data_IF_308464683056
#
_entry.id   IF_308464683056
#
_cell.length_a   1.000
_cell.length_b   1.000
_cell.length_c   1.000
_cell.angle_alpha   90.00
_cell.angle_beta   90.00
_cell.angle_gamma   90.00
#
_symmetry.space_group_name_H-M   'P 1'
#
loop_
_entity.id
_entity.type
_entity.pdbx_description
1 polymer ?
#
# COMPACT_ATOMS: atom_id res chain seq x y z
N UNK A 1 -37.95 -6.18 -5.93
CA UNK A 1 -36.73 -7.01 -5.71
C UNK A 1 -35.30 -6.14 -5.71
N UNK A 2 -34.74 -6.12 -4.32
CA UNK A 2 -33.54 -5.53 -4.19
C UNK A 2 -32.39 -6.29 -4.73
N UNK A 3 -31.99 -5.87 -6.21
CA UNK A 3 -31.01 -6.75 -6.77
C UNK A 3 -30.02 -5.74 -6.59
N UNK A 4 -29.30 -6.75 -5.11
CA UNK A 4 -27.96 -6.45 -4.58
C UNK A 4 -27.00 -6.74 -5.46
N UNK A 5 -27.11 -6.45 -7.24
CA UNK A 5 -25.78 -6.02 -7.77
C UNK A 5 -24.61 -5.93 -7.22
N UNK A 6 -23.58 -6.46 -6.87
CA UNK A 6 -22.30 -6.78 -7.02
C UNK A 6 -21.84 -5.14 -7.96
N UNK A 7 -21.74 -3.84 -7.98
CA UNK A 7 -21.58 -2.91 -9.12
C UNK A 7 -20.48 -3.44 -9.63
N UNK A 8 -19.77 -4.14 -9.15
CA UNK A 8 -18.18 -4.53 -10.40
C UNK A 8 -18.51 -5.51 -10.93
N UNK A 9 -19.51 -5.97 -11.90
CA UNK A 9 -20.00 -7.33 -12.57
C UNK A 9 -19.71 -6.90 -13.60
N UNK A 10 -20.12 -5.64 -13.90
CA UNK A 10 -20.14 -5.31 -15.48
C UNK A 10 -19.23 -5.60 -16.24
N UNK A 11 -17.76 -5.16 -15.57
CA UNK A 11 -16.22 -5.40 -15.98
C UNK A 11 -15.73 -6.87 -15.75
N UNK A 12 -16.99 -7.83 -15.43
CA UNK A 12 -15.83 -8.81 -15.14
C UNK A 12 -15.79 -9.83 -16.54
N UNK A 13 -15.05 -9.38 -17.25
CA UNK A 13 -14.76 -10.02 -18.76
C UNK A 13 -13.54 -10.39 -18.78
N UNK A 14 -13.07 -10.94 -19.91
CA UNK A 14 -12.08 -11.86 -20.31
C UNK A 14 -11.30 -10.96 -20.49
N UNK A 15 -11.43 -9.64 -21.09
CA UNK A 15 -10.15 -8.24 -21.29
C UNK A 15 -10.00 -7.69 -19.87
N UNK A 16 -10.82 -7.83 -18.85
CA UNK A 16 -10.49 -6.77 -17.78
C UNK A 16 -9.46 -7.98 -16.89
N UNK A 17 -9.96 -9.44 -16.63
CA UNK A 17 -9.39 -10.52 -15.96
C UNK A 17 -8.29 -11.05 -16.46
N UNK A 18 -7.40 -10.44 -17.78
CA UNK A 18 -6.20 -10.17 -18.45
C UNK A 18 -5.24 -9.12 -17.85
N UNK A 19 -5.95 -7.65 -17.67
CA UNK A 19 -5.28 -6.44 -17.34
C UNK A 19 -5.17 -6.72 -15.81
N UNK A 20 -6.16 -7.56 -15.05
CA UNK A 20 -5.76 -7.69 -13.32
C UNK A 20 -5.24 -8.81 -13.59
N UNK A 21 -4.49 -9.95 -14.00
CA UNK A 21 -3.74 -10.64 -14.24
C UNK A 21 -2.35 -10.42 -14.16
N UNK A 22 -2.09 -9.21 -15.46
CA UNK A 22 -0.50 -8.51 -15.25
C UNK A 22 0.08 -7.28 -14.28
N UNK A 23 -1.69 -6.79 -13.51
CA UNK A 23 -1.40 -5.78 -13.42
C UNK A 23 -1.15 -4.67 -13.72
N UNK A 24 -2.11 -4.42 -14.89
CA UNK A 24 -1.78 -3.33 -15.83
C UNK A 24 -3.57 -2.46 -15.98
N UNK A 25 -4.51 -2.81 -15.27
CA UNK A 25 -5.62 -2.63 -14.76
C UNK A 25 -5.77 -1.22 -14.87
N UNK A 26 -4.68 -0.40 -13.98
CA UNK A 26 -5.27 1.03 -13.79
C UNK A 26 -3.93 1.82 -14.67
N UNK A 27 -3.12 1.30 -15.61
CA UNK A 27 -2.59 2.57 -16.19
C UNK A 27 -3.51 2.80 -17.57
N UNK A 28 -4.76 2.98 -17.01
CA UNK A 28 -5.74 3.91 -18.24
C UNK A 28 -6.29 2.74 -19.31
N UNK A 29 -6.41 1.31 -19.09
CA UNK A 29 -6.81 0.50 -19.79
C UNK A 29 -8.07 0.10 -19.63
N UNK A 30 -8.86 0.15 -17.87
CA UNK A 30 -9.63 0.02 -17.80
C UNK A 30 -10.81 1.19 -17.55
N UNK A 31 -11.92 1.18 -17.33
CA UNK A 31 -12.97 1.98 -17.54
C UNK A 31 -13.83 2.29 -16.31
N UNK A 32 -13.63 0.66 -15.46
CA UNK A 32 -14.06 0.36 -14.25
C UNK A 32 -13.59 -0.77 -13.31
N UNK A 33 -13.71 -0.83 -12.19
CA UNK A 33 -12.72 -1.85 -11.34
C UNK A 33 -13.72 -2.90 -11.57
N UNK A 34 -12.87 -3.92 -11.60
CA UNK A 34 -13.27 -5.58 -12.02
C UNK A 34 -12.58 -6.53 -11.32
N UNK A 35 -12.94 -7.90 -11.13
CA UNK A 35 -12.95 -8.69 -9.96
C UNK A 35 -12.08 -8.71 -9.20
N UNK A 36 -11.15 -8.24 -8.66
CA UNK A 36 -10.49 -7.77 -7.06
C UNK A 36 -10.46 -6.65 -7.06
N UNK A 37 -11.37 -5.44 -6.62
CA UNK A 37 -10.96 -3.94 -6.52
C UNK A 37 -9.58 -3.93 -6.24
N UNK A 38 -9.17 -4.06 -4.85
CA UNK A 38 -8.24 -3.63 -4.82
C UNK A 38 -6.84 -3.79 -5.26
N UNK A 39 -6.42 -4.80 -6.23
CA UNK A 39 -5.70 -4.73 -7.32
C UNK A 39 -5.25 -3.56 -8.34
N UNK A 40 -6.06 -2.39 -8.15
CA UNK A 40 -5.49 -0.87 -8.67
C UNK A 40 -4.74 -0.68 -8.03
N UNK A 41 -4.40 -0.12 -6.61
CA UNK A 41 -3.21 0.45 -6.25
C UNK A 41 -2.03 -0.40 -6.40
N UNK A 42 -2.27 -1.75 -6.21
CA UNK A 42 -0.91 -2.70 -6.91
C UNK A 42 -0.63 -2.49 -8.38
N UNK A 43 -1.78 -2.17 -9.23
CA UNK A 43 -1.21 -1.81 -10.32
C UNK A 43 -0.46 -0.60 -10.62
N UNK A 44 -1.04 0.62 -9.96
CA UNK A 44 0.14 1.55 -9.86
C UNK A 44 1.23 1.64 -9.38
N UNK A 45 1.36 1.03 -8.34
CA UNK A 45 2.84 0.73 -7.52
C UNK A 45 3.93 0.18 -8.01
N UNK A 46 3.32 -1.10 -9.05
CA UNK A 46 4.05 -1.88 -10.06
C UNK A 46 4.41 -0.30 -11.12
N UNK A 47 3.76 0.16 -11.51
CA UNK A 47 4.67 1.29 -12.38
C UNK A 47 5.56 2.27 -12.17
N UNK A 48 5.23 2.93 -10.37
CA UNK A 48 5.82 3.76 -9.77
C UNK A 48 7.48 3.00 -9.30
N UNK A 49 7.47 2.12 -8.91
CA UNK A 49 8.40 1.04 -8.70
C UNK A 49 9.58 1.20 -10.41
N UNK A 50 9.00 0.97 -11.66
CA UNK A 50 9.42 0.95 -12.70
C UNK A 50 10.25 2.05 -13.17
N UNK A 51 9.41 2.94 -12.73
CA UNK A 51 9.96 4.57 -12.40
C UNK A 51 11.17 4.92 -11.66
N UNK A 52 10.42 4.63 -10.17
CA UNK A 52 11.95 4.50 -9.00
C UNK A 52 13.06 3.47 -9.38
N UNK A 53 12.88 2.44 -9.99
CA UNK A 53 14.43 1.55 -10.40
C UNK A 53 14.93 2.71 -11.62
N UNK A 54 14.46 3.05 -12.70
CA UNK A 54 14.89 3.86 -13.39
C UNK A 54 15.59 5.20 -13.18
N UNK A 55 15.02 5.75 -11.56
CA UNK A 55 15.91 6.37 -11.45
C UNK A 55 16.65 6.38 -10.37
N UNK A 56 17.25 5.22 -9.96
CA UNK A 56 17.62 4.42 -8.63
C UNK A 56 19.44 4.65 -8.69
N UNK A 57 19.41 4.65 -10.18
CA UNK A 57 21.01 5.09 -10.18
C UNK A 57 21.73 7.22 -9.92
N UNK A 58 20.32 7.93 -10.71
CA UNK A 58 20.48 8.81 -9.88
C UNK A 58 19.96 9.55 -8.63
N UNK A 59 19.29 8.40 -8.09
CA UNK A 59 18.87 8.75 -6.49
C UNK A 59 20.14 8.23 -5.63
N UNK A 60 21.00 7.37 -5.96
CA UNK A 60 22.14 7.32 -5.39
C UNK A 60 22.60 8.13 -5.38
N UNK A 61 23.14 9.01 -6.64
CA UNK A 61 23.95 9.67 -6.78
C UNK A 61 23.54 11.14 -5.93
N UNK A 62 22.61 11.44 -5.62
CA UNK A 62 21.92 13.06 -5.73
C UNK A 62 20.87 12.94 -4.04
N UNK A 63 20.70 11.52 -3.79
CA UNK A 63 20.16 11.13 -2.09
C UNK A 63 18.73 12.09 -1.97
N UNK A 64 19.11 12.84 -0.95
CA UNK A 64 17.79 14.09 -0.58
C UNK A 64 17.65 14.92 -1.58
N UNK A 65 18.54 15.78 -2.22
CA UNK A 65 17.90 16.32 -3.37
C UNK A 65 17.46 16.20 -4.12
N UNK A 66 17.41 15.00 -4.90
CA UNK A 66 16.45 14.14 -5.57
C UNK A 66 15.29 14.11 -5.30
N UNK A 67 15.26 13.25 -4.48
CA UNK A 67 14.09 13.10 -3.55
C UNK A 67 13.01 13.84 -2.84
N UNK A 68 14.05 15.21 -2.76
CA UNK A 68 12.90 16.34 -2.13
C UNK A 68 12.64 16.88 -4.09
N UNK A 69 13.09 17.37 -4.83
CA UNK A 69 12.84 17.76 -5.78
C UNK A 69 11.75 17.28 -6.67
N UNK A 70 11.55 15.98 -6.69
CA UNK A 70 10.54 14.34 -6.96
C UNK A 70 9.48 15.03 -6.33
N UNK A 71 9.50 14.98 -5.27
CA UNK A 71 8.26 15.48 -4.49
C UNK A 71 7.65 16.59 -4.52
N UNK A 72 8.54 17.68 -5.10
CA UNK A 72 8.18 19.03 -4.76
C UNK A 72 7.54 19.03 -6.36
N UNK A 73 7.80 18.30 -7.38
CA UNK A 73 7.48 18.63 -8.37
C UNK A 73 6.20 17.93 -9.02
N UNK A 74 6.10 16.74 -8.21
CA UNK A 74 4.55 15.68 -7.86
C UNK A 74 3.72 16.82 -7.00
N UNK A 75 4.14 17.38 -6.13
CA UNK A 75 3.02 18.34 -5.73
C UNK A 75 2.09 19.79 -6.43
N UNK A 76 3.75 20.12 -7.01
CA UNK A 76 2.99 21.14 -8.46
C UNK A 76 2.27 20.93 -9.18
N UNK A 77 2.50 19.83 -9.79
CA UNK A 77 1.81 18.98 -11.05
C UNK A 77 0.17 18.81 -10.36
N UNK A 78 0.19 18.33 -9.16
CA UNK A 78 -1.02 17.87 -8.62
C UNK A 78 -2.06 18.47 -8.23
N UNK A 79 -1.40 20.21 -8.39
CA UNK A 79 -2.57 21.71 -8.24
C UNK A 79 -2.42 21.94 -9.57
N UNK A 80 -2.17 21.27 -10.82
CA UNK A 80 -2.55 21.63 -11.82
C UNK A 80 -4.03 20.63 -12.03
N UNK A 81 -4.99 21.65 -12.16
CA UNK A 81 -6.37 21.08 -12.37
C UNK A 81 -6.53 20.47 -13.82
N UNK A 82 -6.46 19.30 -14.10
CA UNK A 82 -6.87 18.88 -15.77
C UNK A 82 -8.16 18.27 -15.40
N UNK A 83 -8.90 18.60 -16.52
CA UNK A 83 -10.42 18.39 -16.46
C UNK A 83 -10.62 17.29 -17.44
N UNK A 84 -10.10 16.36 -17.92
CA UNK A 84 -10.70 15.41 -18.76
C UNK A 84 -10.66 13.67 -17.68
N UNK A 85 -11.22 12.56 -18.63
CA UNK A 85 -11.37 11.44 -18.25
C UNK A 85 -10.25 10.86 -17.91
N UNK A 86 -9.21 10.78 -18.86
CA UNK A 86 -7.51 10.31 -18.58
C UNK A 86 -6.58 11.16 -17.31
N UNK A 87 -7.19 11.81 -16.91
CA UNK A 87 -7.40 12.48 -15.17
C UNK A 87 -7.10 11.47 -14.54
N UNK A 88 -8.44 10.51 -14.00
CA UNK A 88 -8.79 10.33 -12.79
C UNK A 88 -7.56 9.05 -12.99
N UNK A 89 -6.79 7.94 -13.50
CA UNK A 89 -5.92 7.09 -13.61
C UNK A 89 -4.68 7.96 -13.61
N UNK A 90 -4.69 9.08 -14.35
CA UNK A 90 -3.09 9.91 -13.85
C UNK A 90 -3.44 10.64 -12.39
N UNK A 91 -4.38 11.33 -11.76
CA UNK A 91 -4.26 11.30 -10.81
C UNK A 91 -3.67 10.87 -9.69
N UNK A 92 -4.36 9.12 -9.74
CA UNK A 92 -3.82 7.92 -9.19
C UNK A 92 -2.40 7.78 -8.98
N UNK A 93 -1.74 8.22 -10.44
CA UNK A 93 -0.57 8.03 -10.18
C UNK A 93 0.41 9.03 -9.57
N UNK A 94 0.22 10.30 -9.52
CA UNK A 94 0.74 11.43 -8.86
C UNK A 94 0.37 11.07 -7.44
N UNK A 95 -0.86 10.57 -6.89
CA UNK A 95 -1.09 10.32 -5.51
C UNK A 95 -0.44 9.09 -5.10
N UNK A 96 -0.24 8.41 -5.34
CA UNK A 96 0.65 7.28 -5.07
C UNK A 96 2.11 7.62 -5.15
N UNK A 97 2.36 8.33 -6.15
CA UNK A 97 3.80 8.67 -6.62
C UNK A 97 4.28 9.29 -5.82
N UNK A 98 3.44 10.50 -5.06
CA UNK A 98 4.07 11.55 -3.81
C UNK A 98 3.81 10.52 -2.61
N UNK A 99 3.42 9.81 -2.49
CA UNK A 99 3.38 8.98 -1.02
C UNK A 99 4.66 8.41 -0.61
N UNK A 100 5.20 7.37 -2.56
CA UNK A 100 5.99 6.60 -2.25
C UNK A 100 7.31 7.69 -2.22
N UNK A 101 7.19 8.17 -3.09
CA UNK A 101 8.71 9.39 -3.44
C UNK A 101 8.70 10.00 -1.75
N UNK A 102 7.73 10.33 -0.78
CA UNK A 102 7.74 10.80 0.41
C UNK A 102 8.49 10.05 1.37
N UNK A 103 8.34 8.50 0.99
CA UNK A 103 8.82 7.26 1.55
C UNK A 103 10.91 7.25 1.72
N UNK A 104 10.73 7.55 -0.01
CA UNK A 104 12.17 7.49 -0.19
C UNK A 104 12.75 8.88 0.77
N UNK A 105 12.06 10.26 0.35
CA UNK A 105 12.63 11.14 1.24
C UNK A 105 12.56 10.85 2.92
N UNK A 106 11.80 10.18 3.48
CA UNK A 106 11.83 9.84 4.58
C UNK A 106 13.20 8.90 4.98
N UNK A 107 13.54 7.91 3.79
CA UNK A 107 14.62 6.89 3.89
C UNK A 107 16.23 7.53 3.94
N UNK A 108 16.27 8.41 3.14
CA UNK A 108 17.49 9.14 2.88
C UNK A 108 17.64 10.38 3.78
N UNK A 109 16.51 10.66 4.77
CA UNK A 109 16.22 11.61 5.87
C UNK A 109 17.14 10.94 6.98
N UNK A 110 16.35 9.75 7.29
CA UNK A 110 16.96 8.66 7.98
C UNK A 110 18.12 8.21 8.30
N UNK A 111 18.55 7.73 7.14
CA UNK A 111 20.39 7.98 6.92
C UNK A 111 21.28 8.81 6.90
N UNK A 112 21.17 9.96 5.87
CA UNK A 112 22.09 11.14 5.93
C UNK A 112 21.65 12.46 6.58
N UNK A 113 20.93 12.11 7.54
CA UNK A 113 21.06 13.28 8.79
C UNK A 113 21.78 13.22 9.40
N UNK A 114 22.74 13.69 10.28
CA UNK A 114 23.58 13.50 11.81
C UNK A 114 22.96 13.65 12.40
N UNK A 115 22.44 14.79 12.82
CA UNK A 115 21.54 14.97 14.30
C UNK A 115 20.17 14.44 14.30
N UNK A 116 20.13 13.11 14.64
CA UNK A 116 18.91 12.41 14.54
C UNK A 116 17.79 12.69 15.97
N UNK A 117 18.66 13.10 17.21
CA UNK A 117 17.85 13.88 17.95
C UNK A 117 16.76 14.99 17.86
N UNK A 118 17.69 16.02 16.91
CA UNK A 118 16.85 16.61 16.35
C UNK A 118 15.61 16.83 15.44
N UNK A 119 16.27 15.96 14.27
CA UNK A 119 15.13 15.09 13.60
C UNK A 119 13.93 14.78 13.87
N UNK A 120 14.12 13.64 15.36
CA UNK A 120 13.23 13.30 15.88
C UNK A 120 11.72 13.87 16.49
N UNK A 121 12.82 15.21 17.02
CA UNK A 121 12.27 16.20 17.92
C UNK A 121 10.67 16.82 16.81
N UNK A 122 11.35 17.21 15.35
CA UNK A 122 10.90 18.32 14.41
C UNK A 122 9.96 17.37 13.67
N UNK A 123 10.16 15.55 13.60
CA UNK A 123 9.12 15.01 13.17
C UNK A 123 8.01 14.99 14.23
N UNK A 124 7.80 14.94 15.52
CA UNK A 124 7.04 14.84 16.47
C UNK A 124 6.27 16.55 16.19
N UNK A 125 7.25 17.72 16.62
CA UNK A 125 5.92 18.98 16.12
C UNK A 125 5.60 19.02 14.78
N UNK A 126 6.10 18.10 13.50
CA UNK A 126 5.54 18.15 12.25
C UNK A 126 4.04 17.26 12.36
N UNK A 127 4.46 15.97 13.27
CA UNK A 127 2.95 15.28 13.36
C UNK A 127 2.16 15.91 14.57
N UNK A 128 2.10 16.55 15.55
CA UNK A 128 1.15 17.21 16.14
C UNK A 128 0.96 18.40 15.35
N UNK A 129 1.15 18.86 14.38
CA UNK A 129 1.10 20.43 13.65
C UNK A 129 -0.02 19.46 12.95
N UNK A 130 0.19 18.64 12.00
CA UNK A 130 -0.46 17.54 11.31
C UNK A 130 -1.70 17.38 11.10
N UNK A 131 -2.45 17.23 12.72
CA UNK A 131 -3.32 16.97 13.42
C UNK A 131 -4.49 17.96 13.64
N UNK A 132 -3.60 19.19 13.56
CA UNK A 132 -4.59 20.48 13.57
C UNK A 132 -4.86 21.06 11.98
N UNK A 133 -3.68 20.88 11.15
CA UNK A 133 -4.30 21.40 9.90
C UNK A 133 -4.54 20.95 9.05
N UNK A 134 -4.98 21.72 7.46
CA UNK A 134 -5.46 20.65 6.23
C UNK A 134 -4.20 20.07 5.57
N UNK A 135 -2.77 19.82 5.73
CA UNK A 135 -1.98 19.41 5.72
C UNK A 135 -1.88 17.66 6.00
N UNK A 136 -2.89 16.86 6.74
CA UNK A 136 -2.73 15.89 7.00
C UNK A 136 -1.93 14.88 6.41
N UNK A 137 -2.66 14.81 5.00
CA UNK A 137 -1.36 13.19 4.99
C UNK A 137 0.10 13.19 4.27
N UNK A 138 0.01 14.87 3.69
CA UNK A 138 1.17 14.99 3.93
C UNK A 138 2.64 15.02 4.44
N UNK A 139 2.55 15.54 6.34
CA UNK A 139 3.04 15.95 7.31
C UNK A 139 3.12 14.47 8.14
N UNK A 140 1.65 14.14 8.36
CA UNK A 140 1.05 13.15 9.36
C UNK A 140 1.89 11.69 8.72
N UNK A 141 1.99 11.06 7.48
CA UNK A 141 2.33 10.13 6.96
C UNK A 141 4.11 10.24 7.13
N UNK A 142 4.79 11.02 6.31
CA UNK A 142 6.16 10.46 6.54
C UNK A 142 6.65 11.12 8.49
N UNK A 143 5.91 12.44 8.72
CA UNK A 143 6.53 12.50 10.18
C UNK A 143 6.31 10.91 11.10
N UNK A 144 4.88 10.39 10.94
CA UNK A 144 5.15 9.21 11.74
C UNK A 144 5.81 8.61 11.37
N UNK A 145 6.24 8.19 9.82
CA UNK A 145 7.40 7.11 9.41
C UNK A 145 8.91 7.71 10.34
N UNK A 146 8.96 8.91 10.31
CA UNK A 146 10.18 9.22 10.62
C UNK A 146 10.17 8.82 12.37
N UNK A 147 9.43 8.86 12.83
CA UNK A 147 9.34 8.79 14.28
C UNK A 147 9.32 7.34 14.56
N UNK A 148 8.74 6.46 13.81
CA UNK A 148 9.25 5.23 14.10
C UNK A 148 10.78 4.35 13.37
N UNK A 149 11.07 4.95 12.15
CA UNK A 149 12.54 4.74 12.08
C UNK A 149 13.50 4.96 13.00
N UNK A 150 13.59 6.51 13.66
CA UNK A 150 14.24 7.00 14.35
C UNK A 150 14.10 6.43 15.77
N UNK A 151 12.94 5.56 16.46
CA UNK A 151 12.43 5.13 17.13
C UNK A 151 12.90 3.62 17.68
N UNK A 152 12.95 3.14 16.34
CA UNK A 152 13.65 1.82 15.85
C UNK A 152 14.73 1.18 17.05
N UNK A 153 15.57 2.17 17.33
CA UNK A 153 16.96 1.70 18.19
C UNK A 153 16.54 1.53 19.71
N UNK A 154 15.67 2.59 20.03
CA UNK A 154 15.00 2.20 21.14
C UNK A 154 13.94 1.25 21.95
N UNK A 155 13.60 0.06 20.63
CA UNK A 155 12.87 -1.12 20.84
C UNK A 155 13.96 -2.19 20.41
N UNK A 156 14.33 -2.39 22.34
CA UNK A 156 15.19 -3.56 21.95
C UNK A 156 14.82 -5.14 22.30
N UNK A 157 13.05 -5.05 22.53
CA UNK A 157 13.05 -6.46 22.68
C UNK A 157 12.78 -7.02 21.76
N UNK A 158 13.51 -8.60 21.50
CA UNK A 158 13.32 -9.34 20.17
C UNK A 158 11.81 -9.56 19.79
N UNK A 159 10.89 -9.93 20.83
CA UNK A 159 9.56 -10.24 20.47
C UNK A 159 8.71 -9.20 19.89
N UNK A 160 8.80 -7.96 20.60
CA UNK A 160 8.37 -7.00 19.72
C UNK A 160 8.80 -6.59 18.56
N UNK A 161 10.43 -6.61 17.91
CA UNK A 161 10.54 -6.44 16.79
C UNK A 161 10.40 -7.87 15.97
N UNK A 162 9.95 -8.70 16.08
CA UNK A 162 8.93 -10.18 15.52
C UNK A 162 7.73 -9.73 15.50
N UNK A 163 7.05 -9.11 16.48
CA UNK A 163 5.80 -8.80 16.00
C UNK A 163 5.62 -7.76 15.15
N UNK A 164 6.18 -6.73 15.42
CA UNK A 164 6.15 -5.98 13.69
C UNK A 164 6.28 -6.29 12.30
N UNK A 165 7.72 -7.36 12.59
CA UNK A 165 8.14 -7.69 11.31
C UNK A 165 7.07 -8.73 10.70
N UNK A 166 6.27 -9.91 11.34
CA UNK A 166 5.22 -10.70 11.25
C UNK A 166 3.82 -9.74 10.79
N UNK A 167 3.76 -8.13 11.77
CA UNK A 167 2.71 -7.85 11.28
C UNK A 167 2.95 -6.93 10.09
N UNK A 168 3.86 -6.56 9.52
CA UNK A 168 4.78 -5.55 7.97
C UNK A 168 4.43 -6.79 6.75
N UNK A 169 4.77 -7.86 7.56
CA UNK A 169 5.13 -9.41 6.14
C UNK A 169 3.24 -9.24 6.08
N UNK A 170 2.70 -9.42 6.96
CA UNK A 170 1.04 -9.63 6.27
C UNK A 170 0.32 -9.01 5.78
N UNK A 171 0.68 -7.15 6.08
CA UNK A 171 0.07 -6.31 5.27
C UNK A 171 -0.56 -6.46 3.91
N UNK A 172 0.31 -6.91 3.05
CA UNK A 172 0.56 -7.14 1.69
C UNK A 172 -0.86 -8.35 1.49
N UNK A 173 -0.77 -9.47 2.20
CA UNK A 173 -1.65 -10.26 1.78
C UNK A 173 -2.85 -9.89 2.90
N UNK A 174 -3.12 -9.74 3.58
CA UNK A 174 -3.85 -8.81 4.27
C UNK A 174 -5.03 -8.43 3.02
N UNK A 175 -4.33 -7.12 2.27
CA UNK A 175 -4.72 -6.09 1.53
C UNK A 175 -5.16 -6.83 0.16
N UNK A 176 -4.89 -7.43 -0.28
CA UNK A 176 -5.41 -8.66 -1.50
C UNK A 176 -6.05 -9.75 -1.07
N UNK A 177 -6.63 -10.37 -0.02
CA UNK A 177 -7.12 -11.22 0.16
C UNK A 177 -8.69 -10.71 0.81
N UNK A 178 -8.15 -9.39 1.72
CA UNK A 178 -9.67 -8.91 2.15
C UNK A 178 -11.33 -8.58 1.52
N UNK A 179 -11.14 -8.89 0.37
CA UNK A 179 -12.90 -8.75 -0.91
C UNK A 179 -12.71 -10.49 -1.13
N UNK A 180 -11.61 -11.14 -1.72
CA UNK A 180 -12.17 -12.55 -1.78
C UNK A 180 -12.85 -13.26 -0.35
N UNK A 181 -12.02 -13.08 0.54
CA UNK A 181 -12.91 -13.78 1.90
C UNK A 181 -13.80 -12.99 2.32
N UNK A 182 -14.30 -11.38 2.03
CA UNK A 182 -15.60 -11.01 2.26
C UNK A 182 -16.92 -11.84 1.38
N UNK A 183 -16.35 -11.76 0.42
CA UNK A 183 -16.98 -12.48 -0.63
C UNK A 183 -17.68 -14.04 -0.51
N UNK A 184 -16.55 -14.67 0.30
CA UNK A 184 -16.68 -15.99 -0.04
C UNK A 184 -17.30 -16.26 1.42
N UNK A 185 -17.69 -15.46 2.52
CA UNK A 185 -18.19 -15.16 3.84
C UNK A 185 -19.75 -14.62 3.45
N UNK A 186 -20.03 -13.74 2.77
CA UNK A 186 -21.19 -13.33 2.16
C UNK A 186 -22.36 -14.55 1.30
N UNK A 187 -21.40 -15.52 0.08
CA UNK A 187 -21.78 -16.81 -0.14
C UNK A 187 -22.27 -17.52 0.73
N UNK A 188 -21.24 -17.74 2.22
CA UNK A 188 -21.79 -18.74 2.75
C UNK A 188 -23.34 -18.16 3.75
N UNK A 189 -22.72 -17.04 4.08
CA UNK A 189 -24.01 -16.58 4.55
C UNK A 189 -25.59 -16.55 3.82
N UNK A 190 -25.31 -15.98 2.62
CA UNK A 190 -26.76 -16.53 1.40
C UNK A 190 -26.78 -17.77 1.49
N UNK A 191 -25.99 -18.88 1.18
CA UNK A 191 -26.49 -20.23 0.87
C UNK A 191 -26.72 -21.16 2.54
N UNK A 192 -26.55 -20.78 3.62
CA UNK A 192 -26.86 -21.09 4.57
C UNK A 192 -28.58 -20.11 5.16
N UNK A 193 -29.07 -19.28 4.34
CA UNK A 193 -30.32 -18.53 4.62
C UNK A 193 -30.53 -17.81 5.75
N UNK A 194 -28.32 -17.16 6.26
CA UNK A 194 -29.17 -16.65 7.44
C UNK A 194 -29.52 -15.07 7.59
N UNK A 195 -30.17 -14.43 8.31
CA UNK A 195 -30.45 -13.01 8.33
C UNK A 195 -29.28 -11.93 7.97
N UNK A 196 -29.63 -11.22 6.97
CA UNK A 196 -28.63 -9.80 7.24
C UNK A 196 -28.53 -8.95 7.87
N UNK A 197 -29.24 -9.30 9.31
CA UNK A 197 -28.92 -8.67 10.61
C UNK A 197 -27.69 -9.07 11.41
N UNK A 198 -27.18 -10.27 10.41
CA UNK A 198 -25.69 -10.67 10.77
C UNK A 198 -24.42 -9.96 10.64
N UNK A 199 -24.69 -9.43 10.20
CA UNK A 199 -23.51 -7.93 9.62
C UNK A 199 -23.57 -7.12 10.23
N UNK A 200 -24.62 -6.41 11.03
CA UNK A 200 -24.72 -5.33 12.02
C UNK A 200 -24.17 -6.10 13.69
N UNK A 201 -24.06 -6.77 13.63
CA UNK A 201 -23.58 -7.54 14.93
C UNK A 201 -22.10 -7.81 15.15
N UNK A 202 -21.77 -6.82 16.56
CA UNK A 202 -20.04 -6.41 16.37
C UNK A 202 -19.66 -8.16 16.72
N UNK A 203 -19.85 -9.06 16.97
CA UNK A 203 -19.40 -10.27 17.03
C UNK A 203 -18.65 -10.68 15.78
N UNK A 204 -19.71 -10.47 14.64
CA UNK A 204 -19.02 -10.74 13.48
C UNK A 204 -18.19 -10.17 12.89
N UNK A 205 -17.76 -9.12 13.21
CA UNK A 205 -16.90 -8.39 12.96
C UNK A 205 -15.30 -9.05 12.90
N UNK A 206 -15.53 -9.46 14.44
CA UNK A 206 -14.51 -9.95 15.19
C UNK A 206 -13.68 -11.34 14.26
N UNK A 207 -15.49 -12.05 13.36
CA UNK A 207 -14.96 -13.46 13.08
C UNK A 207 -14.64 -13.13 11.98
N UNK A 208 -14.93 -12.29 11.24
CA UNK A 208 -14.62 -11.35 9.98
C UNK A 208 -12.97 -11.13 10.24
N UNK A 209 -12.72 -10.37 11.33
CA UNK A 209 -11.23 -10.32 11.11
C UNK A 209 -10.37 -11.36 11.53
N UNK A 210 -11.09 -12.67 12.36
CA UNK A 210 -10.10 -13.56 12.85
C UNK A 210 -9.93 -14.57 11.13
N UNK A 211 -11.03 -14.63 10.63
CA UNK A 211 -10.66 -15.12 9.63
C UNK A 211 -10.06 -14.65 8.28
N UNK A 212 -9.95 -13.73 8.32
CA UNK A 212 -8.92 -12.78 7.34
C UNK A 212 -7.43 -12.65 8.14
N UNK A 213 -7.16 -12.42 9.25
CA UNK A 213 -5.67 -12.59 9.53
C UNK A 213 -5.48 -14.07 9.37
N UNK A 214 -6.16 -15.47 9.52
CA UNK A 214 -5.69 -16.46 9.51
C UNK A 214 -5.46 -16.51 8.25
N UNK A 215 -6.51 -16.26 7.21
CA UNK A 215 -6.10 -16.61 5.81
C UNK A 215 -4.93 -15.82 4.91
N UNK A 216 -4.60 -14.87 5.68
CA UNK A 216 -3.21 -14.02 5.33
C UNK A 216 -2.19 -14.45 5.98
N UNK A 217 -2.01 -15.20 6.79
CA UNK A 217 -1.00 -15.68 7.27
C UNK A 217 -0.65 -16.96 6.86
N UNK A 218 -1.72 -18.14 6.67
CA UNK A 218 -1.67 -19.13 5.68
C UNK A 218 -1.04 -18.58 4.17
N UNK A 219 -1.73 -17.65 3.63
CA UNK A 219 -1.04 -17.44 2.07
C UNK A 219 0.18 -16.76 2.29
N UNK A 220 0.36 -16.12 3.46
CA UNK A 220 1.89 -15.33 3.56
C UNK A 220 2.90 -16.79 3.84
N UNK A 221 2.74 -17.88 4.40
CA UNK A 221 3.33 -18.72 5.10
C UNK A 221 3.58 -20.17 4.24
N UNK A 222 2.55 -20.29 3.33
CA UNK A 222 2.51 -21.41 2.30
C UNK A 222 2.82 -20.70 0.80
N UNK A 223 2.37 -19.87 0.53
CA UNK A 223 2.42 -19.05 -0.91
C UNK A 223 3.80 -18.51 -0.70
N UNK A 224 3.38 -16.76 0.06
CA UNK A 224 4.08 -15.83 -0.40
C UNK A 224 5.79 -16.25 -0.01
N UNK A 225 5.94 -16.38 1.31
CA UNK A 225 7.49 -16.75 1.93
C UNK A 225 8.10 -17.79 1.27
N UNK A 226 8.19 -18.86 0.38
CA UNK A 226 8.42 -19.78 -0.14
C UNK A 226 8.85 -19.05 -1.85
N UNK A 227 7.48 -18.36 -2.11
CA UNK A 227 7.85 -17.91 -3.51
C UNK A 227 8.66 -17.14 -3.69
N UNK A 228 9.03 -16.05 -2.57
CA UNK A 228 10.40 -14.69 -2.39
C UNK A 228 11.26 -15.58 -2.21
N UNK A 229 11.20 -16.74 -1.25
CA UNK A 229 12.69 -17.18 -0.85
C UNK A 229 13.13 -18.07 -2.00
N UNK A 230 12.49 -18.52 -3.00
CA UNK A 230 12.51 -19.20 -4.66
C UNK A 230 13.28 -18.11 -5.41
N UNK A 231 12.70 -17.05 -5.79
CA UNK A 231 12.99 -15.86 -6.50
C UNK A 231 14.19 -15.36 -5.90
N UNK A 232 14.21 -14.94 -5.01
CA UNK A 232 15.63 -14.58 -4.34
C UNK A 232 16.73 -15.39 -4.82
N UNK A 233 16.59 -16.68 -4.43
CA UNK A 233 17.76 -17.79 -4.53
C UNK A 233 18.25 -17.66 -5.89
N UNK A 234 17.05 -17.97 -6.85
CA UNK A 234 17.30 -18.12 -8.70
C UNK A 234 17.81 -16.65 -9.08
N UNK A 235 17.19 -15.82 -8.43
CA UNK A 235 17.78 -14.29 -9.64
C UNK A 235 18.50 -13.68 -8.80
N UNK A 236 18.45 -13.61 -7.40
CA UNK A 236 19.81 -12.42 -6.95
C UNK A 236 21.28 -13.14 -6.80
N UNK A 237 21.89 -12.41 -7.58
CA UNK A 237 23.52 -12.97 -7.37
C UNK A 237 23.79 -13.05 -5.80
N UNK A 238 24.67 -13.55 -5.64
CA UNK A 238 24.94 -13.48 -4.10
C UNK A 238 25.75 -12.06 -3.83
N UNK A 239 26.20 -11.61 -4.97
CA UNK A 239 26.87 -10.46 -4.72
C UNK A 239 26.19 -9.08 -4.57
N UNK A 240 24.70 -9.04 -4.09
CA UNK A 240 23.46 -8.07 -3.88
C UNK A 240 23.18 -8.08 -2.59
N UNK A 241 23.70 -9.33 -1.68
CA UNK A 241 23.15 -9.70 -0.25
C UNK A 241 24.34 -8.95 0.26
#
# INVERSE_FOLDING_TARGET
>A
GTENSFQIIHYNDSYHFILQLFFISSWGFEEGHSFNGPIWSVSIEIFIYGIFFLLLGSLKKFKLFLSLAICITLLLIYKLEFTDSLYYSFQLFLECGRLFFLGVLVYYLSKEVKFKFALFLISIFCFIFSLIGNFKIYLFCPSMLLIFVLSEELIKGKKVQDFFRISGNLTYALYLIHIPVQLTILLIVKNFNFSDLIYFKTYFFFIFFGILILSAYLCFRFFENPMNKKIRTTFLRKDWL
#
